data_IF_665219135515
#
_entry.id   IF_665219135515
#
_cell.length_a   1.000
_cell.length_b   1.000
_cell.length_c   1.000
_cell.angle_alpha   90.00
_cell.angle_beta   90.00
_cell.angle_gamma   90.00
#
_symmetry.space_group_name_H-M   'P 1'
#
loop_
_entity.id
_entity.type
_entity.pdbx_description
1 polymer ?
#
# COMPACT_ATOMS: atom_id res chain seq x y z
N UNK A 1 8.33 -19.67 16.62
CA UNK A 1 7.16 -19.50 16.62
C UNK A 1 6.60 -17.80 16.48
N UNK A 2 7.50 -17.18 17.07
CA UNK A 2 6.92 -15.60 17.82
C UNK A 2 6.71 -15.18 16.60
N UNK A 3 8.05 -15.03 15.52
CA UNK A 3 8.58 -13.99 14.59
C UNK A 3 7.68 -14.40 13.22
N UNK A 4 6.92 -15.64 13.24
CA UNK A 4 5.49 -16.24 12.28
C UNK A 4 4.79 -15.85 12.55
N UNK A 5 3.93 -15.32 13.92
CA UNK A 5 3.13 -14.40 13.67
C UNK A 5 3.18 -13.14 13.98
N UNK A 6 4.70 -12.26 14.54
CA UNK A 6 4.44 -11.03 13.74
C UNK A 6 4.66 -10.69 12.88
N UNK A 7 5.34 -11.63 12.14
CA UNK A 7 5.17 -11.18 10.09
C UNK A 7 3.55 -11.42 10.32
N UNK A 8 2.89 -12.08 10.18
CA UNK A 8 1.09 -12.46 9.99
C UNK A 8 0.40 -11.22 10.56
N UNK A 9 0.71 -10.82 11.74
CA UNK A 9 0.20 -9.54 12.00
C UNK A 9 0.84 -8.37 11.35
N UNK A 10 1.56 -8.17 11.29
CA UNK A 10 2.52 -6.58 10.57
C UNK A 10 1.70 -6.86 9.01
N UNK A 11 1.64 -8.20 8.03
CA UNK A 11 0.83 -7.87 6.85
C UNK A 11 -0.24 -7.73 7.48
N UNK A 12 -1.18 -8.49 7.92
CA UNK A 12 -2.75 -8.27 8.65
C UNK A 12 -3.13 -6.57 8.71
N UNK A 13 -2.24 -6.33 9.69
CA UNK A 13 -2.13 -4.72 9.50
C UNK A 13 -2.02 -3.46 8.86
N UNK A 14 -1.15 -4.03 7.78
CA UNK A 14 -0.60 -3.43 6.40
C UNK A 14 -1.61 -2.96 5.55
N UNK A 15 -2.52 -4.61 5.25
CA UNK A 15 -3.70 -4.67 4.13
C UNK A 15 -4.65 -4.12 4.71
N UNK A 16 -4.83 -3.87 6.06
CA UNK A 16 -5.85 -3.35 6.72
C UNK A 16 -5.80 -1.64 5.99
N UNK A 17 -5.14 -1.36 6.55
CA UNK A 17 -4.31 0.18 5.90
C UNK A 17 -4.42 0.45 4.76
N UNK A 18 -4.23 -0.07 4.01
CA UNK A 18 -3.68 0.19 2.56
C UNK A 18 -5.55 -0.17 1.98
N UNK A 19 -6.47 -0.85 2.57
CA UNK A 19 -7.92 -0.91 1.94
C UNK A 19 -8.72 0.40 2.23
N UNK A 20 -7.98 0.65 3.54
CA UNK A 20 -8.48 2.24 4.23
C UNK A 20 -8.47 3.24 3.41
N UNK A 21 -6.98 3.38 3.13
CA UNK A 21 -6.42 4.28 2.23
C UNK A 21 -7.20 4.34 0.59
N UNK A 22 -7.46 2.91 0.21
CA UNK A 22 -7.67 2.80 -1.45
C UNK A 22 -9.28 3.11 -1.37
N UNK A 23 -9.96 2.91 0.00
CA UNK A 23 -11.56 3.14 -0.40
C UNK A 23 -12.10 4.12 -0.92
N UNK A 24 -11.35 5.53 -0.94
CA UNK A 24 -11.64 6.53 -1.57
C UNK A 24 -10.57 6.71 -2.89
N UNK A 25 -10.05 6.24 -3.48
CA UNK A 25 -8.60 6.45 -4.12
C UNK A 25 -9.08 7.24 -5.07
N UNK A 26 -10.47 6.84 -6.27
CA UNK A 26 -9.93 7.40 -7.01
C UNK A 26 -10.99 8.53 -7.01
N UNK A 27 -11.19 8.72 -5.76
CA UNK A 27 -12.31 10.44 -5.55
C UNK A 27 -10.40 11.28 -5.34
N UNK A 28 -9.96 10.72 -4.82
CA UNK A 28 -8.90 11.74 -4.50
C UNK A 28 -7.56 10.77 -4.56
N UNK A 29 -7.29 10.81 -6.14
CA UNK A 29 -5.61 9.68 -6.46
C UNK A 29 -4.74 10.44 -5.88
N UNK A 30 -4.12 11.91 -6.17
CA UNK A 30 -3.10 12.32 -5.56
C UNK A 30 -2.53 12.38 -3.90
N UNK A 31 -4.22 12.59 -3.51
CA UNK A 31 -4.24 12.45 -1.44
C UNK A 31 -3.62 11.13 -1.78
N UNK A 32 -4.44 9.81 -1.80
CA UNK A 32 -4.46 8.88 -1.64
C UNK A 32 -2.79 8.05 -1.91
N UNK A 33 -2.14 8.99 -2.88
CA UNK A 33 -0.53 8.10 -3.11
C UNK A 33 0.35 8.89 -1.86
N UNK A 34 -0.06 10.08 -2.03
CA UNK A 34 0.72 10.65 -0.75
C UNK A 34 0.36 9.73 0.83
N UNK A 35 -0.41 9.20 0.91
CA UNK A 35 -0.98 8.84 2.08
C UNK A 35 -0.36 7.39 2.15
N UNK A 36 -0.32 6.73 1.11
CA UNK A 36 -0.09 5.37 0.91
C UNK A 36 1.78 5.40 0.78
N UNK A 37 2.32 6.46 -0.08
CA UNK A 37 4.08 6.63 0.53
C UNK A 37 4.28 6.72 1.68
N UNK A 38 3.52 7.88 2.72
CA UNK A 38 3.93 7.69 4.16
C UNK A 38 3.88 6.42 4.44
N UNK A 39 2.82 5.84 4.42
CA UNK A 39 2.04 4.50 4.93
C UNK A 39 3.13 3.63 4.53
N UNK A 40 3.61 3.39 3.44
CA UNK A 40 4.00 2.50 2.86
C UNK A 40 6.14 2.07 3.39
N UNK A 41 6.36 4.09 3.71
CA UNK A 41 7.98 3.96 4.14
C UNK A 41 7.92 3.50 5.35
N UNK A 42 6.88 4.30 6.30
CA UNK A 42 6.73 3.56 7.79
C UNK A 42 6.44 2.01 8.36
N UNK A 43 6.10 1.58 7.08
CA UNK A 43 6.15 -0.26 7.28
C UNK A 43 7.12 -0.77 6.48
N UNK A 44 8.14 -0.15 5.90
CA UNK A 44 9.25 -0.66 5.23
C UNK A 44 10.00 0.50 4.71
N UNK A 45 11.16 0.81 4.96
CA UNK A 45 11.94 2.30 4.57
C UNK A 45 12.28 1.70 3.32
N UNK A 46 12.71 0.06 2.72
CA UNK A 46 12.74 0.15 1.51
C UNK A 46 11.88 0.26 0.32
N UNK A 47 10.56 0.74 0.65
CA UNK A 47 9.44 0.68 -0.01
C UNK A 47 9.46 1.73 -0.98
N UNK A 48 10.27 2.60 -0.80
CA UNK A 48 10.93 3.89 -1.34
C UNK A 48 11.31 3.80 -2.89
N UNK A 49 11.95 2.63 -3.25
CA UNK A 49 12.62 1.82 -4.54
C UNK A 49 11.49 0.90 -4.72
N UNK A 50 10.25 0.83 -4.62
CA UNK A 50 9.52 -0.23 -5.15
C UNK A 50 8.07 0.64 -5.47
N UNK A 51 7.84 2.13 -5.27
CA UNK A 51 7.31 2.84 -5.32
C UNK A 51 7.42 4.07 -5.26
N UNK A 52 7.21 4.78 -6.55
CA UNK A 52 7.11 6.47 -6.48
C UNK A 52 6.07 6.79 -6.40
N UNK A 53 5.59 8.07 -5.92
CA UNK A 53 4.50 8.64 -6.25
C UNK A 53 3.80 8.69 -7.33
N UNK A 54 4.29 9.17 -8.16
CA UNK A 54 4.06 8.79 -9.60
C UNK A 54 3.75 7.99 -10.36
N UNK A 55 4.30 6.64 -9.42
CA UNK A 55 3.61 5.29 -9.49
C UNK A 55 2.70 4.80 -9.11
N UNK A 56 2.14 5.52 -8.09
CA UNK A 56 1.19 5.36 -7.14
C UNK A 56 -0.21 6.00 -7.70
N UNK A 57 0.45 7.03 -8.14
CA UNK A 57 -1.15 8.03 -8.71
C UNK A 57 -1.40 7.53 -9.83
N UNK A 58 -0.78 6.84 -10.77
CA UNK A 58 -0.90 5.83 -11.73
C UNK A 58 -1.59 4.71 -11.42
N UNK A 59 -0.91 4.06 -11.12
CA UNK A 59 -1.99 2.48 -10.00
C UNK A 59 -3.36 3.13 -9.45
N UNK A 60 -3.48 4.25 -8.86
CA UNK A 60 -4.78 4.31 -7.81
C UNK A 60 -5.87 4.87 -9.40
N UNK A 61 -5.22 5.54 -10.21
CA UNK A 61 -6.16 5.69 -11.30
C UNK A 61 -6.50 4.69 -12.13
N UNK A 62 -5.42 3.80 -12.75
CA UNK A 62 -5.76 2.78 -13.66
C UNK A 62 -6.49 1.59 -12.57
N UNK A 63 -6.14 1.19 -11.90
CA UNK A 63 -6.75 0.08 -11.18
C UNK A 63 -8.02 0.34 -10.61
N UNK A 64 -8.75 -0.80 -10.49
CA UNK A 64 -9.82 -1.02 -9.12
C UNK A 64 -8.97 -1.19 -7.20
N UNK A 65 -9.56 -0.58 -6.52
CA UNK A 65 -9.33 -0.73 -5.26
C UNK A 65 -8.36 -2.51 -4.61
N UNK A 66 -8.95 -3.81 -4.83
CA UNK A 66 -8.56 -4.63 -4.96
C UNK A 66 -7.19 -4.85 -5.67
N UNK A 67 -7.37 -5.08 -7.01
CA UNK A 67 -5.73 -4.75 -8.10
C UNK A 67 -4.81 -4.06 -7.42
N UNK A 68 -5.33 -2.67 -6.82
CA UNK A 68 -3.80 -2.02 -6.18
C UNK A 68 -3.17 -2.90 -5.11
N UNK A 69 -4.45 -3.03 -4.09
CA UNK A 69 -4.21 -3.54 -3.03
C UNK A 69 -3.02 -5.34 -3.42
N UNK A 70 -3.62 -5.92 -4.34
CA UNK A 70 -2.89 -7.10 -4.58
C UNK A 70 -1.52 -6.74 -5.59
N UNK A 71 -1.62 -5.94 -6.10
CA UNK A 71 -0.29 -5.40 -6.73
C UNK A 71 0.68 -5.04 -5.67
N UNK A 72 0.33 -3.79 -4.43
CA UNK A 72 1.16 -3.25 -3.34
C UNK A 72 1.91 -4.35 -3.01
N UNK A 73 0.54 -5.33 -2.48
CA UNK A 73 1.30 -6.89 -1.41
C UNK A 73 2.06 -7.34 -2.01
N UNK A 74 1.48 -7.90 -3.67
CA UNK A 74 3.06 -8.63 -4.33
C UNK A 74 4.23 -8.34 -4.56
N UNK A 75 4.39 -6.86 -4.42
CA UNK A 75 5.39 -6.02 -4.66
C UNK A 75 6.69 -6.24 -3.56
N UNK A 76 5.53 -6.17 -2.05
CA UNK A 76 6.61 -6.16 -0.68
C UNK A 76 6.87 -7.56 0.08
N UNK A 77 6.19 -8.38 -0.83
CA UNK A 77 6.39 -10.18 -0.46
C UNK A 77 7.79 -10.16 -0.86
#
# INVERSE_FOLDING_TARGET
MSATIHKHIRESVLKTALLHQLRNGQKSPERTARNLEELLEKFNPLSAELFSYSDLVVLIKSCTMEECLDIIMHKLS
#
